data_IF_931250213397
#
_entry.id   IF_931250213397
#
_cell.length_a   1.000
_cell.length_b   1.000
_cell.length_c   1.000
_cell.angle_alpha   90.00
_cell.angle_beta   90.00
_cell.angle_gamma   90.00
#
_symmetry.space_group_name_H-M   'P 1'
#
loop_
_entity.id
_entity.type
_entity.pdbx_description
1 polymer ?
#
# COMPACT_ATOMS: atom_id res chain seq x y z
N UNK A 1 -6.38 -0.91 -16.68
CA UNK A 1 -6.18 -1.22 -15.37
C UNK A 1 -5.07 -0.04 -14.62
N UNK A 2 -5.44 0.02 -13.32
CA UNK A 2 -4.81 1.44 -12.75
C UNK A 2 -3.56 1.10 -12.49
N UNK A 3 -2.54 1.84 -13.29
CA UNK A 3 -1.38 1.71 -13.24
C UNK A 3 -0.62 1.40 -11.31
N UNK A 4 -1.32 2.49 -10.73
CA UNK A 4 -1.26 2.74 -9.33
C UNK A 4 -1.32 1.55 -8.47
N UNK A 5 -2.59 1.11 -9.02
CA UNK A 5 -3.20 -0.20 -8.25
C UNK A 5 -2.31 -1.91 -8.09
N UNK A 6 -1.42 -1.78 -9.46
CA UNK A 6 -0.52 -2.72 -9.49
C UNK A 6 0.62 -2.43 -9.77
N UNK A 7 1.25 -1.53 -9.81
CA UNK A 7 2.53 -1.07 -8.56
C UNK A 7 2.60 -1.36 -7.20
N UNK A 8 1.46 -1.15 -6.62
CA UNK A 8 1.14 -1.37 -4.84
C UNK A 8 1.03 -2.94 -4.21
N UNK A 9 0.24 -3.82 -5.47
CA UNK A 9 -0.29 -4.99 -5.54
C UNK A 9 0.55 -6.24 -4.84
N UNK A 10 2.37 -5.86 -5.35
CA UNK A 10 3.18 -6.82 -4.59
C UNK A 10 3.53 -6.41 -2.89
N UNK A 11 2.40 -5.97 -2.59
CA UNK A 11 2.53 -5.16 -1.11
C UNK A 11 1.24 -5.51 -0.52
N UNK A 12 0.49 -4.07 -1.03
CA UNK A 12 -0.93 -4.31 -0.95
C UNK A 12 -1.51 -5.44 -0.78
N UNK A 13 -1.77 -6.66 -1.91
CA UNK A 13 -2.45 -7.31 -2.31
C UNK A 13 -2.28 -8.53 -1.37
N UNK A 14 -1.35 -8.46 0.06
CA UNK A 14 -0.98 -9.22 0.93
C UNK A 14 -1.71 -9.11 2.05
N UNK A 15 -2.56 -9.86 2.76
CA UNK A 15 -3.32 -10.25 3.95
C UNK A 15 -2.44 -9.40 5.12
N UNK A 16 -1.24 -9.36 5.16
CA UNK A 16 -0.29 -9.08 6.36
C UNK A 16 0.50 -7.71 5.93
N UNK A 17 -0.04 -7.07 4.87
CA UNK A 17 0.35 -5.27 4.61
C UNK A 17 0.97 -4.70 5.47
N UNK A 18 0.51 -4.69 6.54
CA UNK A 18 0.62 -3.91 7.73
C UNK A 18 1.71 -4.00 8.59
N UNK A 19 2.26 -5.67 8.73
CA UNK A 19 2.92 -6.21 9.70
C UNK A 19 4.48 -5.54 9.32
N UNK A 20 5.56 -5.98 10.68
CA UNK A 20 6.54 -5.16 10.47
C UNK A 20 7.53 -6.39 9.85
N UNK A 21 7.21 -7.36 9.68
CA UNK A 21 7.85 -8.83 9.23
C UNK A 21 8.53 -8.33 8.21
N UNK A 22 10.23 -8.56 8.23
CA UNK A 22 11.14 -8.49 7.08
C UNK A 22 10.38 -8.24 5.84
N UNK A 23 9.54 -9.53 5.33
CA UNK A 23 9.48 -9.70 4.31
C UNK A 23 8.02 -8.83 3.54
N UNK A 24 7.36 -8.53 4.30
CA UNK A 24 6.10 -7.49 3.98
C UNK A 24 6.78 -5.87 4.12
N UNK A 25 8.26 -5.45 4.95
CA UNK A 25 8.83 -4.24 4.43
C UNK A 25 9.62 -4.47 3.69
N UNK A 26 10.63 -5.55 2.40
CA UNK A 26 10.78 -5.76 1.41
C UNK A 26 9.83 -5.49 0.66
N UNK A 27 8.19 -5.87 0.52
CA UNK A 27 7.57 -5.96 -0.46
C UNK A 27 7.37 -3.91 -0.50
N UNK A 28 7.18 -3.79 1.08
CA UNK A 28 6.35 -2.54 0.45
C UNK A 28 7.75 -1.31 0.30
N UNK A 29 9.19 -1.62 -0.02
CA UNK A 29 9.80 -1.36 -0.19
C UNK A 29 10.12 -1.18 -2.19
N UNK A 30 9.46 -2.47 -2.25
CA UNK A 30 9.61 -2.24 -3.79
C UNK A 30 7.78 -1.92 -4.32
N UNK A 31 7.01 -1.60 -3.64
CA UNK A 31 5.79 -0.84 -4.23
C UNK A 31 6.15 -0.14 -3.88
N UNK A 32 7.29 1.07 -3.33
CA UNK A 32 7.51 2.51 -3.11
C UNK A 32 8.16 2.45 -4.50
N UNK A 33 8.93 1.65 -4.80
CA UNK A 33 9.80 1.59 -6.02
C UNK A 33 9.13 1.72 -7.24
N UNK A 34 8.14 0.94 -7.52
CA UNK A 34 7.18 0.63 -8.67
C UNK A 34 6.63 2.04 -8.72
N UNK A 35 6.04 2.52 -7.47
CA UNK A 35 5.24 3.97 -7.84
C UNK A 35 6.54 4.99 -7.93
N UNK A 36 7.08 5.09 -8.16
CA UNK A 36 8.30 6.13 -8.31
C UNK A 36 8.94 5.60 -9.65
N UNK A 37 8.24 4.78 -10.35
CA UNK A 37 8.54 4.79 -11.90
C UNK A 37 7.15 4.83 -13.23
N UNK A 38 6.35 5.52 -12.02
CA UNK A 38 5.29 5.76 -12.83
C UNK A 38 5.47 7.40 -13.87
N UNK A 39 4.76 7.05 -14.99
CA UNK A 39 5.48 8.47 -15.74
C UNK A 39 4.50 9.89 -15.28
N UNK A 40 4.03 9.65 -13.63
CA UNK A 40 3.17 10.80 -13.20
C UNK A 40 3.67 10.67 -11.68
N UNK A 41 3.62 11.47 -10.94
CA UNK A 41 3.49 11.17 -9.51
C UNK A 41 2.00 11.45 -8.80
N UNK A 42 1.56 10.04 -8.48
CA UNK A 42 0.34 10.20 -7.50
C UNK A 42 0.00 11.50 -6.16
N UNK A 43 -1.17 11.34 -6.39
CA UNK A 43 -1.36 12.40 -5.07
C UNK A 43 -1.33 11.59 -4.07
N UNK A 44 -0.95 11.79 -2.16
CA UNK A 44 -1.63 11.17 -1.12
C UNK A 44 -3.31 10.25 -1.30
N UNK A 45 -4.21 10.79 -1.57
CA UNK A 45 -5.59 10.34 -1.82
C UNK A 45 -5.40 9.26 -3.00
N UNK A 46 -4.78 9.69 -3.86
CA UNK A 46 -4.48 8.49 -5.29
C UNK A 46 -4.16 7.59 -4.45
N UNK A 47 -2.73 7.46 -3.74
CA UNK A 47 -2.21 6.35 -2.88
C UNK A 47 -3.20 5.47 -1.84
N UNK A 48 -3.26 6.60 -1.09
CA UNK A 48 -4.62 5.95 -0.28
C UNK A 48 -5.74 5.32 -0.88
N UNK A 49 -6.67 5.55 -1.85
CA UNK A 49 -7.74 5.01 -2.88
C UNK A 49 -6.73 3.49 -3.30
N UNK A 50 -5.93 3.65 -3.87
CA UNK A 50 -5.40 2.12 -4.29
C UNK A 50 -4.65 1.46 -3.33
N UNK A 51 -4.51 1.94 -2.28
CA UNK A 51 -4.21 0.92 -0.92
C UNK A 51 -5.86 0.41 -0.50
N UNK A 52 -7.00 1.27 -0.55
CA UNK A 52 -7.67 0.66 0.14
C UNK A 52 -8.75 0.05 -1.21
N UNK A 53 -8.23 0.09 -2.29
CA UNK A 53 -9.03 -1.17 -3.14
C UNK A 53 -8.36 -2.28 -3.12
N UNK A 54 -6.96 -2.51 -2.45
CA UNK A 54 -6.57 -4.16 -2.21
C UNK A 54 -6.66 -4.48 -0.92
N UNK A 55 -6.98 -3.63 -0.01
CA UNK A 55 -6.94 -3.87 1.48
C UNK A 55 -8.50 -4.42 1.75
N UNK A 56 -9.67 -3.59 1.65
CA UNK A 56 -10.64 -3.25 1.87
C UNK A 56 -11.22 -4.91 1.62
N UNK A 57 -11.43 -5.88 0.93
CA UNK A 57 -11.66 -7.06 0.93
C UNK A 57 -10.71 -8.00 1.42
N UNK A 58 -9.60 -7.68 2.14
CA UNK A 58 -8.83 -8.83 2.65
C UNK A 58 -8.72 -9.50 3.12
N UNK A 59 -8.12 -10.75 3.55
CA UNK A 59 -8.47 -11.81 5.15
C UNK A 59 -7.71 -11.09 6.41
N UNK A 60 -8.84 -11.25 7.07
CA UNK A 60 -8.63 -10.69 8.54
C UNK A 60 -7.84 -11.76 9.29
N UNK A 61 -6.66 -11.30 9.40
CA UNK A 61 -5.12 -11.87 9.80
C UNK A 61 -4.92 -11.96 11.34
N UNK A 62 -4.68 -12.48 12.16
CA UNK A 62 -3.88 -11.92 13.68
C UNK A 62 -3.02 -11.04 13.23
N UNK A 63 -3.22 -9.59 13.87
CA UNK A 63 -2.86 -8.36 14.05
C UNK A 63 -3.28 -7.26 12.62
N UNK A 64 -4.78 -7.74 12.20
CA UNK A 64 -5.38 -6.83 11.23
C UNK A 64 -6.15 -5.27 12.13
N UNK A 65 -5.15 -4.04 11.58
CA UNK A 65 -5.72 -3.13 12.04
C UNK A 65 -7.00 -2.94 12.34
N UNK A 66 -7.69 -2.65 13.37
CA UNK A 66 -9.43 -2.53 13.69
C UNK A 66 -9.75 -1.27 12.86
N UNK A 67 -8.74 -0.27 12.43
CA UNK A 67 -9.04 0.87 11.42
C UNK A 67 -8.40 0.73 10.07
N UNK A 68 -8.77 0.00 9.01
CA UNK A 68 -8.14 -0.03 7.84
C UNK A 68 -8.01 1.08 7.16
N UNK A 69 -8.74 2.32 7.33
CA UNK A 69 -8.71 3.42 6.67
C UNK A 69 -7.21 4.17 7.43
N UNK A 70 -7.91 4.52 8.40
CA UNK A 70 -6.75 5.02 9.37
C UNK A 70 -5.12 4.34 8.97
N UNK A 71 -4.84 3.23 8.68
CA UNK A 71 -3.48 2.70 8.84
C UNK A 71 -3.32 2.94 7.32
N UNK A 72 -4.46 2.55 6.28
CA UNK A 72 -3.88 2.45 5.09
C UNK A 72 -3.28 4.31 4.28
N UNK A 73 -4.28 5.39 5.20
CA UNK A 73 -3.47 6.93 4.79
C UNK A 73 -2.77 6.88 5.89
N UNK A 74 -2.33 6.22 6.79
CA UNK A 74 -0.59 6.20 7.41
C UNK A 74 0.58 6.02 6.40
N UNK A 75 0.20 4.50 5.56
CA UNK A 75 0.98 4.38 4.76
C UNK A 75 0.90 5.40 3.40
N UNK A 76 0.21 5.43 3.17
CA UNK A 76 -0.24 6.85 1.55
C UNK A 76 1.09 7.40 1.96
N UNK A 77 0.77 8.23 3.25
CA UNK A 77 1.87 9.48 3.35
C UNK A 77 3.17 9.02 3.46
N UNK A 78 3.26 7.94 4.05
CA UNK A 78 4.78 7.42 4.18
C UNK A 78 5.74 6.98 2.37
N UNK A 79 4.51 6.64 1.16
CA UNK A 79 4.46 6.57 0.24
C UNK A 79 4.87 7.81 -0.68
N UNK A 80 4.06 8.49 -0.23
CA UNK A 80 3.76 10.26 -0.75
C UNK A 80 5.09 10.75 -0.58
N UNK A 81 5.85 10.75 0.93
CA UNK A 81 7.04 11.72 1.15
C UNK A 81 8.25 11.25 0.59
N UNK A 82 8.06 9.79 0.09
CA UNK A 82 8.97 9.19 -1.10
C UNK A 82 9.31 9.70 -2.26
N UNK A 83 8.23 9.77 -2.69
CA UNK A 83 8.07 9.81 -4.48
C UNK A 83 8.80 11.26 -4.44
#
# INVERSE_FOLDING_TARGET
MNQLIEALECWAGRATWFSPHPSDQQNFRKAVSNVKKLSFTPSTEDIYAAILHHVQDAPVMLGTPSNIESEAMKFAKKIAVKL
#
